data_IF_992252203096
#
_entry.id   IF_992252203096
#
_cell.length_a   1.000
_cell.length_b   1.000
_cell.length_c   1.000
_cell.angle_alpha   90.00
_cell.angle_beta   90.00
_cell.angle_gamma   90.00
#
_symmetry.space_group_name_H-M   'P 1'
#
loop_
_entity.id
_entity.type
_entity.pdbx_description
1 polymer ?
#
# COMPACT_ATOMS: atom_id res chain seq x y z
N UNK A 1 -5.41 3.91 9.18
CA UNK A 1 -5.62 2.36 9.51
C UNK A 1 -6.25 2.56 11.33
N UNK A 2 -6.83 1.31 11.40
CA UNK A 2 -7.15 1.07 13.03
C UNK A 2 -6.55 0.59 13.49
N UNK A 3 -6.41 1.24 15.06
CA UNK A 3 -5.60 0.68 16.09
C UNK A 3 -6.09 -0.82 16.18
N UNK A 4 -5.35 -2.18 16.81
CA UNK A 4 -5.96 -3.20 17.07
C UNK A 4 -5.59 -4.12 15.80
N UNK A 5 -6.81 -4.06 14.94
CA UNK A 5 -6.99 -4.59 13.71
C UNK A 5 -6.40 -4.44 12.87
N UNK A 6 -5.75 -3.37 12.69
CA UNK A 6 -5.39 -2.28 11.21
C UNK A 6 -3.56 -3.09 10.71
N UNK A 7 -3.12 -4.15 11.47
CA UNK A 7 -2.21 -4.95 10.86
C UNK A 7 -2.47 -6.20 10.44
N UNK A 8 -3.77 -6.77 10.22
CA UNK A 8 -4.19 -7.80 10.15
C UNK A 8 -4.93 -7.45 8.28
N UNK A 9 -5.12 -6.12 8.22
CA UNK A 9 -4.95 -5.65 7.11
C UNK A 9 -3.59 -5.42 5.74
N UNK A 10 -2.50 -5.36 6.41
CA UNK A 10 -1.61 -5.34 6.00
C UNK A 10 -1.49 -6.53 5.89
N UNK A 11 -0.81 -7.73 7.00
CA UNK A 11 -0.82 -9.34 6.11
C UNK A 11 -1.47 -9.78 5.16
N UNK A 12 -3.23 -9.85 5.16
CA UNK A 12 -3.67 -10.17 4.18
C UNK A 12 -3.28 -9.31 2.57
N UNK A 13 -2.86 -7.87 2.62
CA UNK A 13 -2.86 -7.14 1.90
C UNK A 13 -1.02 -7.06 1.02
N UNK A 14 -0.05 -7.50 2.39
CA UNK A 14 1.46 -7.63 1.90
C UNK A 14 2.37 -8.40 2.27
N UNK A 15 1.74 -9.08 3.29
CA UNK A 15 2.62 -10.51 3.69
C UNK A 15 1.80 -11.64 3.51
N UNK A 16 1.93 -12.21 2.32
CA UNK A 16 1.50 -13.29 1.50
C UNK A 16 2.94 -13.77 0.99
N UNK A 17 4.00 -14.39 1.71
CA UNK A 17 5.07 -15.06 0.87
C UNK A 17 5.23 -16.24 2.21
N UNK A 18 4.46 -17.10 2.28
CA UNK A 18 4.87 -18.88 2.86
C UNK A 18 4.23 -19.66 2.00
N UNK A 19 4.74 -20.51 1.28
CA UNK A 19 4.38 -21.52 1.06
C UNK A 19 4.88 -22.33 -0.10
N UNK A 20 5.41 -23.20 -0.90
CA UNK A 20 6.54 -23.59 -1.72
C UNK A 20 5.93 -24.05 -3.12
N UNK A 21 6.51 -23.63 -3.84
CA UNK A 21 6.44 -25.05 -5.25
C UNK A 21 7.73 -24.39 -6.25
N UNK A 22 7.82 -25.56 -6.78
CA UNK A 22 8.82 -25.34 -8.38
C UNK A 22 8.12 -26.18 -9.30
N UNK A 23 7.90 -25.86 -10.33
CA UNK A 23 8.85 -25.09 -11.64
C UNK A 23 8.01 -24.90 -12.91
N UNK A 24 7.90 -23.79 -13.57
CA UNK A 24 7.68 -23.32 -15.14
C UNK A 24 6.94 -22.01 -15.23
N UNK A 25 7.00 -21.39 -16.34
CA UNK A 25 6.63 -20.30 -16.95
C UNK A 25 6.37 -18.39 -16.47
N UNK A 26 5.89 -17.90 -17.32
CA UNK A 26 7.17 -15.99 -17.52
C UNK A 26 5.66 -14.67 -17.06
N UNK A 27 6.60 -13.75 -16.95
CA UNK A 27 6.26 -12.41 -16.94
C UNK A 27 5.00 -12.48 -15.95
N UNK A 28 4.14 -12.90 -16.03
CA UNK A 28 3.39 -12.76 -15.03
C UNK A 28 3.33 -12.73 -13.33
N UNK A 29 4.58 -12.82 -12.94
CA UNK A 29 5.31 -13.00 -11.91
C UNK A 29 4.31 -12.06 -11.04
N UNK A 30 4.16 -10.56 -11.07
CA UNK A 30 3.74 -10.06 -10.38
C UNK A 30 2.38 -9.94 -9.81
N UNK A 31 1.40 -10.42 -11.34
CA UNK A 31 -0.15 -10.99 -11.32
C UNK A 31 -0.27 -12.32 -10.84
N UNK A 32 0.59 -13.07 -10.43
CA UNK A 32 0.36 -14.97 -10.41
C UNK A 32 1.14 -15.39 -9.37
N UNK A 33 2.05 -14.79 -9.16
CA UNK A 33 2.75 -15.58 -7.69
C UNK A 33 1.88 -15.29 -6.60
N UNK A 34 1.94 -16.55 -5.57
CA UNK A 34 1.26 -16.30 -4.51
C UNK A 34 1.88 -14.99 -3.54
N UNK A 35 1.49 -14.34 -3.61
CA UNK A 35 1.20 -12.82 -2.78
C UNK A 35 2.41 -12.17 -2.75
N UNK A 36 2.00 -10.46 -2.16
CA UNK A 36 3.00 -9.22 -2.40
C UNK A 36 4.60 -10.07 -1.28
N UNK A 37 5.68 -9.25 -2.21
CA UNK A 37 6.52 -9.63 -1.30
C UNK A 37 7.01 -9.01 0.05
N UNK A 38 7.58 -9.49 1.21
CA UNK A 38 6.95 -8.63 2.42
C UNK A 38 7.85 -7.43 2.11
N UNK A 39 6.78 -6.85 3.31
CA UNK A 39 7.44 -5.45 3.41
C UNK A 39 8.83 -5.01 4.35
N UNK A 40 9.34 -4.25 4.00
CA UNK A 40 10.83 -3.69 4.67
C UNK A 40 10.42 -2.45 5.18
N UNK A 41 11.84 -2.24 6.16
CA UNK A 41 11.67 -0.74 6.72
C UNK A 41 12.16 -0.01 6.14
N UNK A 42 11.25 1.33 6.44
CA UNK A 42 12.07 2.56 5.70
C UNK A 42 11.79 3.34 6.49
N UNK A 43 13.20 4.40 6.27
CA UNK A 43 13.30 6.17 6.60
C UNK A 43 13.52 5.61 8.25
N UNK A 44 14.67 7.05 8.45
CA UNK A 44 15.27 7.63 9.21
C UNK A 44 14.38 7.13 10.85
N UNK A 45 13.94 6.84 10.89
CA UNK A 45 13.14 6.77 12.37
C UNK A 45 13.42 4.79 13.18
N UNK A 46 13.44 4.12 11.64
CA UNK A 46 14.03 3.34 11.84
C UNK A 46 15.13 2.42 12.93
N UNK A 47 15.97 3.94 13.32
CA UNK A 47 16.97 3.59 14.19
C UNK A 47 16.92 3.64 15.51
N UNK A 48 15.45 4.00 15.58
CA UNK A 48 15.18 4.04 17.11
C UNK A 48 14.25 3.05 17.77
N UNK A 49 13.92 2.55 16.93
CA UNK A 49 13.30 1.04 17.29
C UNK A 49 14.37 -0.26 17.58
N UNK A 50 14.06 -1.44 18.50
CA UNK A 50 14.71 -2.40 19.30
C UNK A 50 15.92 -1.49 19.35
N UNK A 51 15.98 -0.48 19.59
CA UNK A 51 17.47 -0.19 20.55
C UNK A 51 18.13 -0.01 19.18
N UNK A 52 18.10 -0.09 18.20
CA UNK A 52 18.85 -0.14 17.38
C UNK A 52 19.35 -1.25 16.60
N UNK A 53 18.72 -2.43 16.74
CA UNK A 53 18.93 -3.60 16.20
C UNK A 53 18.11 -3.68 14.74
N UNK A 54 17.22 -2.59 14.43
CA UNK A 54 16.36 -2.66 13.79
C UNK A 54 17.47 -2.13 12.37
N UNK A 55 17.46 -2.65 11.06
CA UNK A 55 17.87 -1.43 9.59
C UNK A 55 16.55 -1.23 8.86
N UNK A 56 17.49 -0.32 7.70
CA UNK A 56 16.52 0.17 6.93
C UNK A 56 16.69 -1.30 6.02
N UNK A 57 15.64 -1.32 5.25
CA UNK A 57 16.08 -2.66 4.28
C UNK A 57 15.37 -4.18 5.10
N UNK A 58 15.36 -4.36 6.38
CA UNK A 58 15.09 -5.55 7.00
C UNK A 58 13.93 -5.95 6.46
N UNK A 59 13.15 -7.18 7.04
CA UNK A 59 11.94 -7.59 6.37
C UNK A 59 11.05 -7.74 7.52
N UNK A 60 10.29 -6.75 7.22
CA UNK A 60 8.75 -6.33 8.63
C UNK A 60 8.59 -8.15 8.69
N UNK A 61 8.37 -8.32 9.74
CA UNK A 61 7.49 -9.46 10.35
C UNK A 61 6.10 -9.63 11.04
N UNK A 62 5.19 -9.97 10.94
CA UNK A 62 3.87 -10.17 11.55
C UNK A 62 4.00 -9.99 13.16
N UNK A 63 5.27 -10.31 13.77
CA UNK A 63 4.85 -10.04 15.10
C UNK A 63 5.24 -8.65 15.35
N UNK A 64 6.03 -8.13 14.66
CA UNK A 64 6.65 -6.89 14.68
C UNK A 64 5.42 -6.03 14.40
N UNK A 65 5.08 -6.05 13.05
CA UNK A 65 3.95 -5.34 12.92
C UNK A 65 2.75 -5.70 13.78
N UNK A 66 2.20 -6.31 14.67
CA UNK A 66 1.28 -6.35 15.33
C UNK A 66 1.71 -5.74 16.91
N UNK A 67 2.79 -5.95 17.21
CA UNK A 67 3.52 -4.86 18.37
C UNK A 67 3.30 -3.35 18.26
N UNK A 68 3.73 -2.83 16.78
CA UNK A 68 4.04 -1.33 16.22
C UNK A 68 2.78 -0.85 15.76
N UNK A 69 1.63 -1.97 15.03
CA UNK A 69 0.29 -1.27 14.56
C UNK A 69 -0.63 -1.69 15.60
N UNK A 70 -0.53 -2.94 16.34
CA UNK A 70 -1.69 -3.64 16.75
C UNK A 70 -1.27 -2.75 18.13
N UNK A 71 -0.41 -2.73 18.74
CA UNK A 71 -0.48 -2.33 20.03
C UNK A 71 0.41 -1.13 20.58
N UNK A 72 1.23 -0.44 19.59
CA UNK A 72 1.73 1.07 19.97
C UNK A 72 2.66 0.65 20.72
N UNK A 73 3.34 -0.17 20.44
CA UNK A 73 4.95 -0.98 21.21
C UNK A 73 5.99 -1.38 20.42
N UNK A 74 7.58 -1.20 20.78
CA UNK A 74 8.50 -1.56 20.08
C UNK A 74 8.58 -3.17 19.54
N UNK A 75 8.83 -2.89 18.35
CA UNK A 75 8.41 -4.12 17.22
C UNK A 75 9.42 -4.99 17.37
N UNK A 76 10.28 -5.06 18.36
CA UNK A 76 11.25 -5.50 18.88
C UNK A 76 11.36 -6.23 20.33
N UNK A 77 11.71 -4.98 21.46
CA UNK A 77 11.49 -5.46 22.71
C UNK A 77 10.50 -5.24 23.33
N UNK A 78 9.08 -4.85 22.66
CA UNK A 78 7.93 -4.83 23.08
C UNK A 78 7.94 -3.77 23.76
N UNK A 79 8.59 -2.79 24.57
CA UNK A 79 8.33 -1.29 25.39
C UNK A 79 6.92 -0.79 24.79
N UNK A 80 6.45 0.16 25.59
CA UNK A 80 5.71 0.74 24.66
C UNK A 80 6.76 2.02 24.22
N UNK A 81 5.97 2.54 22.94
CA UNK A 81 6.49 3.51 22.47
C UNK A 81 5.51 5.22 22.79
N UNK A 82 5.30 4.98 23.83
CA UNK A 82 4.50 6.10 24.08
C UNK A 82 3.42 6.06 24.83
N UNK A 83 2.17 6.78 24.90
CA UNK A 83 0.93 6.52 25.24
C UNK A 83 0.35 5.16 24.40
N UNK A 84 -0.28 4.32 25.42
CA UNK A 84 -1.29 3.00 24.43
C UNK A 84 -2.40 4.22 23.78
N UNK A 85 -2.88 3.37 22.48
CA UNK A 85 -3.58 3.83 21.94
C UNK A 85 -5.17 3.73 22.38
N UNK A 86 -6.18 5.04 22.35
CA UNK A 86 -6.77 5.23 23.29
C UNK A 86 -8.21 4.64 22.57
N UNK A 87 -8.58 4.16 24.19
CA UNK A 87 -9.95 3.15 24.34
C UNK A 87 -11.28 3.87 24.49
N UNK A 88 -12.07 3.92 23.01
CA UNK A 88 -13.10 4.93 23.07
C UNK A 88 -14.40 3.83 23.52
N UNK A 89 -15.05 4.41 24.11
CA UNK A 89 -16.46 3.42 24.25
C UNK A 89 -17.24 2.96 23.36
N UNK A 90 -17.90 2.02 23.40
CA UNK A 90 -18.63 1.50 22.42
C UNK A 90 -20.20 2.76 22.03
N UNK A 91 -21.37 2.67 21.03
CA UNK A 91 -22.35 2.69 21.26
C UNK A 91 -22.83 2.86 22.24
N UNK A 92 -23.00 1.43 22.31
CA UNK A 92 -23.90 1.04 23.49
C UNK A 92 -23.53 1.34 24.95
N UNK A 93 -22.24 1.23 25.19
CA UNK A 93 -21.69 1.97 26.47
C UNK A 93 -22.00 3.59 26.46
N UNK A 94 -21.75 4.27 25.77
CA UNK A 94 -22.46 5.67 25.63
C UNK A 94 -23.89 5.91 25.89
N UNK A 95 -24.63 4.98 25.37
CA UNK A 95 -25.79 5.13 25.78
C UNK A 95 -26.14 4.93 26.56
N UNK A 96 -25.40 3.68 27.39
CA UNK A 96 -26.23 3.33 28.85
C UNK A 96 -25.52 4.17 29.63
N UNK A 97 -24.51 5.33 29.61
CA UNK A 97 -23.97 6.25 30.19
C UNK A 97 -24.56 7.64 30.38
N UNK A 98 -25.09 8.07 29.25
CA UNK A 98 -25.98 8.90 28.59
C UNK A 98 -27.46 8.77 29.80
N UNK A 99 -28.43 7.75 29.33
CA UNK A 99 -29.33 7.19 30.38
C UNK A 99 -29.57 6.87 31.32
N UNK A 100 -28.24 6.68 32.03
CA UNK A 100 -27.73 6.49 33.31
C UNK A 100 -27.61 8.17 34.39
N UNK A 101 -27.40 9.40 33.38
CA UNK A 101 -27.38 10.53 34.09
C UNK A 101 -28.78 11.51 33.77
N UNK A 102 -29.48 10.54 33.26
CA UNK A 102 -31.10 10.88 33.29
C UNK A 102 -31.85 11.22 34.18
N UNK A 103 -32.61 12.34 34.43
CA UNK A 103 -33.30 12.68 35.67
C UNK A 103 -34.13 11.74 36.20
N UNK A 104 -33.98 11.31 37.59
CA UNK A 104 -34.97 10.30 38.17
C UNK A 104 -36.38 10.58 37.81
N UNK A 105 -36.55 11.78 38.39
CA UNK A 105 -37.80 12.18 38.40
C UNK A 105 -38.73 12.64 36.82
N UNK A 106 -38.03 12.22 35.85
CA UNK A 106 -38.78 12.34 34.34
C UNK A 106 -40.02 11.34 34.83
N UNK A 107 -40.86 11.60 33.66
CA UNK A 107 -42.20 10.91 33.75
C UNK A 107 -42.22 9.44 32.80
N UNK A 108 -42.47 8.43 32.71
CA UNK A 108 -42.23 7.14 32.15
C UNK A 108 -42.19 7.40 30.68
N UNK A 109 -42.96 8.35 30.40
CA UNK A 109 -43.36 8.60 28.52
C UNK A 109 -42.07 10.15 27.82
N UNK A 110 -42.11 10.75 29.13
CA UNK A 110 -40.40 11.72 28.42
C UNK A 110 -39.25 10.42 29.09
N UNK A 111 -38.97 10.14 30.06
CA UNK A 111 -38.16 9.07 30.02
C UNK A 111 -37.60 8.08 28.75
N UNK A 112 -39.10 7.42 28.02
CA UNK A 112 -38.94 6.77 26.97
C UNK A 112 -38.52 7.69 25.88
N UNK A 113 -38.95 9.11 25.54
CA UNK A 113 -38.52 10.11 24.66
C UNK A 113 -37.02 9.89 24.81
N UNK A 114 -36.77 10.44 25.97
CA UNK A 114 -35.20 10.92 26.09
C UNK A 114 -34.34 9.57 25.69
N UNK A 115 -34.81 8.16 25.96
CA UNK A 115 -33.53 7.57 25.51
C UNK A 115 -34.06 7.29 23.86
N UNK A 116 -34.95 7.35 23.34
CA UNK A 116 -35.37 6.84 22.05
C UNK A 116 -34.13 8.29 21.14
N UNK A 117 -34.18 9.35 21.81
CA UNK A 117 -33.44 10.63 21.17
C UNK A 117 -31.64 10.29 21.54
N UNK A 118 -30.95 9.83 22.59
CA UNK A 118 -30.24 9.63 22.80
C UNK A 118 -29.49 7.99 21.66
N UNK A 119 -30.45 7.36 21.54
CA UNK A 119 -29.89 6.05 20.95
C UNK A 119 -30.02 5.89 20.07
N UNK A 120 -30.71 7.35 18.90
CA UNK A 120 -30.36 7.91 17.70
C UNK A 120 -29.26 8.51 17.55
N UNK A 121 -29.00 9.78 18.77
CA UNK A 121 -28.08 10.60 18.42
C UNK A 121 -26.59 10.04 18.17
N UNK A 122 -26.16 8.94 19.56
CA UNK A 122 -25.18 8.15 19.53
C UNK A 122 -24.84 7.11 18.43
N UNK A 123 -26.04 6.21 18.01
CA UNK A 123 -25.70 5.78 16.76
C UNK A 123 -25.75 6.40 15.70
N UNK A 124 -26.19 7.58 15.32
CA UNK A 124 -25.88 8.57 14.42
C UNK A 124 -24.33 9.19 14.11
N UNK A 125 -23.79 9.30 15.48
CA UNK A 125 -22.10 9.56 15.98
C UNK A 125 -21.29 8.56 15.70
N UNK A 126 -21.64 7.12 15.35
CA UNK A 126 -21.07 6.36 15.17
C UNK A 126 -20.01 5.68 16.10
N UNK A 127 -19.15 4.96 15.69
CA UNK A 127 -18.10 4.21 15.98
C UNK A 127 -17.07 4.90 16.01
N UNK A 128 -15.85 5.84 17.00
CA UNK A 128 -14.01 5.66 16.71
C UNK A 128 -13.66 5.29 16.95
N UNK A 129 -12.41 4.68 16.59
CA UNK A 129 -11.32 4.28 16.54
C UNK A 129 -10.05 5.14 16.59
N UNK A 130 -8.91 4.62 17.15
CA UNK A 130 -7.98 4.85 17.20
C UNK A 130 -7.30 4.68 16.08
N UNK A 131 -6.19 6.17 16.01
CA UNK A 131 -5.60 5.73 14.44
C UNK A 131 -4.07 4.79 14.32
N UNK A 132 -4.16 3.92 14.11
CA UNK A 132 -2.36 3.48 14.40
C UNK A 132 -1.32 3.62 13.29
N UNK A 133 -2.03 4.40 12.52
CA UNK A 133 -0.81 4.80 11.65
C UNK A 133 -1.43 5.00 9.72
N UNK A 134 -0.50 5.51 8.91
CA UNK A 134 -1.24 6.12 7.50
C UNK A 134 -0.57 5.26 6.61
N UNK A 135 -1.47 4.69 5.67
CA UNK A 135 -1.13 3.58 4.52
C UNK A 135 -1.22 4.53 3.09
N UNK A 136 -0.31 4.83 2.23
CA UNK A 136 0.13 5.34 0.92
C UNK A 136 0.79 4.18 0.15
N UNK A 137 -0.74 4.26 -1.01
CA UNK A 137 -0.40 3.08 -1.97
C UNK A 137 0.04 4.00 -3.04
N UNK A 138 1.02 3.69 -3.71
CA UNK A 138 1.31 4.41 -4.92
C UNK A 138 1.26 3.50 -5.95
N UNK A 139 0.56 3.93 -7.29
CA UNK A 139 -0.26 3.35 -8.27
C UNK A 139 0.81 3.97 -9.84
N UNK A 140 1.96 2.95 -10.71
CA UNK A 140 2.56 3.71 -11.53
C UNK A 140 1.51 3.93 -12.60
N UNK A 141 2.01 4.82 -13.63
CA UNK A 141 0.85 4.47 -15.14
C UNK A 141 0.96 3.33 -15.71
N UNK A 142 -0.40 3.14 -15.95
CA UNK A 142 -0.71 1.51 -16.77
C UNK A 142 0.93 1.37 -17.98
N UNK A 143 0.91 2.50 -19.16
CA UNK A 143 1.43 2.20 -19.68
C UNK A 143 3.10 1.67 -19.04
N UNK A 144 3.80 2.19 -18.30
CA UNK A 144 5.05 2.19 -17.58
C UNK A 144 4.79 0.54 -16.81
N UNK A 145 3.40 0.49 -16.23
CA UNK A 145 3.13 -1.53 -15.99
C UNK A 145 3.14 -2.69 -17.34
N UNK A 146 3.01 -1.79 -18.20
CA UNK A 146 2.70 -2.48 -19.67
C UNK A 146 4.21 -2.87 -19.78
N UNK A 147 4.72 -2.00 -20.35
CA UNK A 147 6.50 -1.92 -20.44
C UNK A 147 6.94 -2.72 -19.47
N UNK A 148 6.98 -2.82 -18.35
CA UNK A 148 7.63 -3.71 -17.36
C UNK A 148 7.10 -4.93 -17.20
N UNK A 149 6.26 -5.25 -18.05
CA UNK A 149 5.73 -6.58 -18.50
C UNK A 149 5.82 -7.08 -19.89
N UNK A 150 6.42 -6.09 -20.20
CA UNK A 150 6.80 -7.06 -21.74
C UNK A 150 8.44 -6.89 -22.36
N UNK A 151 9.17 -6.08 -21.52
CA UNK A 151 10.65 -6.12 -21.61
C UNK A 151 11.27 -7.20 -21.32
N UNK A 152 10.86 -8.46 -20.39
CA UNK A 152 11.19 -10.03 -20.66
C UNK A 152 11.80 -10.39 -21.92
N UNK A 153 12.67 -10.96 -22.20
CA UNK A 153 13.51 -11.32 -23.20
C UNK A 153 12.68 -13.16 -23.45
N UNK A 154 11.32 -13.13 -22.77
CA UNK A 154 10.73 -14.48 -22.64
C UNK A 154 9.76 -14.03 -23.67
N UNK A 155 8.93 -14.67 -24.73
CA UNK A 155 7.60 -13.96 -25.16
C UNK A 155 6.65 -14.62 -24.32
N UNK A 156 6.21 -13.73 -24.09
CA UNK A 156 4.46 -14.18 -23.60
C UNK A 156 3.64 -15.10 -23.73
N UNK A 157 3.31 -16.45 -23.08
CA UNK A 157 3.69 -17.91 -23.36
C UNK A 157 4.66 -18.71 -24.22
N UNK A 158 3.88 -19.33 -24.94
CA UNK A 158 4.70 -21.10 -25.24
C UNK A 158 5.46 -20.48 -26.82
N UNK A 159 7.20 -20.92 -26.42
CA UNK A 159 7.60 -20.77 -27.94
C UNK A 159 7.29 -20.85 -29.21
N UNK A 160 7.30 -19.98 -30.46
CA UNK A 160 6.62 -20.53 -31.53
C UNK A 160 6.56 -21.70 -31.95
N UNK A 161 5.94 -22.13 -32.22
CA UNK A 161 6.08 -23.80 -32.99
C UNK A 161 5.58 -24.20 -34.40
N UNK A 162 4.70 -23.01 -34.87
CA UNK A 162 4.33 -22.84 -36.41
C UNK A 162 5.17 -21.84 -36.96
N UNK A 163 5.62 -22.02 -38.03
CA UNK A 163 6.48 -21.09 -39.13
C UNK A 163 5.33 -19.96 -38.58
N UNK A 164 4.33 -19.25 -39.11
CA UNK A 164 3.42 -18.32 -38.94
C UNK A 164 3.80 -17.51 -37.30
N UNK A 165 3.81 -18.33 -36.38
CA UNK A 165 4.09 -17.76 -35.18
C UNK A 165 5.41 -17.34 -35.29
N UNK A 166 6.46 -18.12 -35.57
CA UNK A 166 7.93 -17.89 -35.48
C UNK A 166 7.57 -16.07 -36.52
N UNK A 167 7.40 -15.84 -37.95
CA UNK A 167 7.19 -14.87 -38.40
C UNK A 167 6.72 -13.44 -37.76
N UNK A 168 5.73 -13.86 -36.77
CA UNK A 168 4.77 -12.84 -36.30
C UNK A 168 5.59 -12.31 -34.81
N UNK A 169 6.41 -13.25 -34.25
CA UNK A 169 7.53 -13.14 -32.97
C UNK A 169 8.53 -12.48 -34.20
N UNK A 170 9.07 -12.36 -35.30
CA UNK A 170 9.90 -11.83 -35.76
C UNK A 170 9.72 -10.33 -36.22
N UNK A 171 8.39 -10.30 -36.59
CA UNK A 171 7.63 -8.64 -36.47
C UNK A 171 7.65 -8.20 -35.00
N UNK A 172 6.90 -8.86 -34.09
CA UNK A 172 6.86 -8.43 -33.03
C UNK A 172 8.27 -7.00 -32.49
N UNK A 173 9.24 -8.23 -32.34
CA UNK A 173 10.59 -8.06 -31.84
C UNK A 173 10.87 -6.95 -33.03
N UNK A 174 10.74 -6.73 -34.53
CA UNK A 174 11.41 -5.41 -35.35
C UNK A 174 10.96 -4.46 -34.51
N UNK A 175 9.41 -4.57 -34.66
CA UNK A 175 8.65 -2.74 -33.96
C UNK A 175 8.88 -2.67 -32.76
N UNK A 176 9.47 -3.87 -31.78
CA UNK A 176 9.82 -3.28 -30.65
C UNK A 176 10.83 -2.18 -30.60
N UNK A 177 12.01 -3.21 -31.36
CA UNK A 177 13.61 -2.74 -31.58
C UNK A 177 13.42 -1.26 -32.53
N UNK A 178 12.42 -0.85 -33.35
CA UNK A 178 12.41 0.49 -33.65
C UNK A 178 11.79 1.70 -32.60
N UNK A 179 10.56 0.82 -32.30
CA UNK A 179 10.01 1.99 -30.92
C UNK A 179 11.01 2.47 -29.82
N UNK A 180 12.04 0.95 -29.07
CA UNK A 180 12.98 1.54 -28.46
C UNK A 180 13.90 2.62 -29.01
N UNK A 181 14.14 2.50 -30.52
CA UNK A 181 14.92 3.65 -31.08
C UNK A 181 14.44 5.06 -31.54
N UNK A 182 13.00 4.97 -31.64
CA UNK A 182 12.35 6.49 -30.98
C UNK A 182 12.70 6.83 -30.02
N UNK A 183 12.30 6.13 -29.00
CA UNK A 183 12.29 6.77 -27.57
C UNK A 183 13.45 7.26 -26.81
N UNK A 184 14.64 5.89 -27.31
CA UNK A 184 15.92 6.88 -26.92
C UNK A 184 16.35 7.99 -28.06
N UNK A 185 15.89 7.93 -29.07
CA UNK A 185 15.97 9.45 -30.21
C UNK A 185 15.46 10.31 -30.09
N UNK A 186 14.49 10.78 -29.02
CA UNK A 186 13.36 11.69 -28.20
C UNK A 186 14.53 11.94 -27.19
N UNK A 187 15.56 11.90 -26.51
CA UNK A 187 16.35 12.61 -25.54
C UNK A 187 17.84 13.24 -26.07
N UNK A 188 17.71 12.67 -27.93
CA UNK A 188 18.97 13.68 -27.91
C UNK A 188 18.21 15.55 -27.68
N UNK A 189 19.03 16.36 -27.43
CA UNK A 189 18.50 17.85 -27.42
C UNK A 189 18.83 18.16 -28.67
N UNK A 190 18.04 18.54 -29.34
CA UNK A 190 17.80 19.26 -31.16
C UNK A 190 18.97 20.63 -30.75
N UNK A 191 20.14 20.86 -30.80
CA UNK A 191 21.08 21.70 -31.21
C UNK A 191 20.64 22.52 -32.70
N UNK A 192 19.61 23.00 -32.93
CA UNK A 192 19.68 24.02 -33.67
C UNK A 192 19.72 25.43 -33.08
N UNK A 193 20.17 26.54 -33.90
CA UNK A 193 20.12 28.01 -33.66
C UNK A 193 21.12 28.46 -33.31
N UNK A 194 22.08 28.64 -33.70
CA UNK A 194 23.32 29.95 -33.66
C UNK A 194 24.64 29.93 -34.31
N UNK A 195 23.97 29.96 -35.94
CA UNK A 195 25.40 30.44 -36.85
C UNK A 195 24.20 31.51 -38.05
N UNK A 196 23.55 32.48 -37.95
CA UNK A 196 23.47 33.76 -38.45
C UNK A 196 23.75 34.69 -37.52
N UNK A 197 24.45 35.79 -37.45
CA UNK A 197 24.79 36.79 -37.26
C UNK A 197 26.61 36.57 -36.37
N UNK A 198 27.30 36.84 -37.52
CA UNK A 198 28.80 37.56 -37.09
C UNK A 198 29.49 37.41 -38.17
N UNK A 199 28.78 38.01 -39.47
CA UNK A 199 29.75 38.81 -40.59
C UNK A 199 29.26 39.68 -40.84
N UNK A 200 29.73 41.06 -40.01
CA UNK A 200 29.86 42.20 -40.12
C UNK A 200 30.76 42.67 -39.28
N UNK A 201 32.15 42.61 -39.78
CA UNK A 201 32.75 43.55 -38.77
C UNK A 201 34.69 43.13 -39.95
N UNK A 202 34.52 43.40 -40.90
CA UNK A 202 35.99 44.37 -41.38
C UNK A 202 35.53 44.39 -43.03
#
# INVERSE_FOLDING_TARGET
MSAGDGYRYLLRTVAAADGDRELSTPLTRYYVEEGTPPGQWFGAGVTGLGKGQLAVGDRVSEAQLQLLMGMGRDPITGDPLGHAFPAYKSVPERIDARIADLDPGLSPGAKGEAVARIEAEETERGKRRAVAGFDFTFSIPKSASALWGITDDIPLGALPASTAQKIDAARAKTALDHASRIINSADEPTTRRTQERDSLSL
#
